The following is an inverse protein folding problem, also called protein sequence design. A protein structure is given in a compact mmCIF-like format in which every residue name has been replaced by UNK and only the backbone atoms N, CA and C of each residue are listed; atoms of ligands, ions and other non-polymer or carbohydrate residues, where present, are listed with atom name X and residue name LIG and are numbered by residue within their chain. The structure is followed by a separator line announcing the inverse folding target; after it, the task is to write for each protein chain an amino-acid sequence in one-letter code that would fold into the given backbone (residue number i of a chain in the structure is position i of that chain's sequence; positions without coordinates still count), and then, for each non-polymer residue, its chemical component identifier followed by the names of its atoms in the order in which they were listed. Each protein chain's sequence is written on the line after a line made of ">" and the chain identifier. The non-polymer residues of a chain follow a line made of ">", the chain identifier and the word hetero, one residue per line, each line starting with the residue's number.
data_IF_031647461915
#
_entry.id   IF_031647461915
#
_cell.length_a   1.000
_cell.length_b   1.000
_cell.length_c   1.000
_cell.angle_alpha   90.00
_cell.angle_beta   90.00
_cell.angle_gamma   90.00
#
_symmetry.space_group_name_H-M   'P 1'
#
loop_
_entity.id
_entity.type
_entity.pdbx_description
1 polymer ?
#
# COMPACT_ATOMS: atom_id res chain seq x y z
N UNK A 1 15.93 -41.37 -8.08
CA UNK A 1 16.33 -41.18 -6.66
C UNK A 1 17.32 -39.55 -6.11
N UNK A 2 18.05 -39.28 -7.20
CA UNK A 2 18.36 -37.84 -7.04
C UNK A 2 17.68 -36.61 -7.04
N UNK A 3 16.28 -37.07 -7.83
CA UNK A 3 14.88 -35.67 -7.71
C UNK A 3 14.04 -35.95 -6.63
N UNK A 4 14.17 -37.07 -5.59
CA UNK A 4 13.35 -37.44 -4.96
C UNK A 4 14.58 -37.07 -3.77
N UNK A 5 15.80 -36.95 -3.47
CA UNK A 5 16.87 -36.07 -2.61
C UNK A 5 16.35 -34.50 -2.85
N UNK A 6 16.01 -34.09 -3.58
CA UNK A 6 16.16 -33.01 -4.11
C UNK A 6 14.88 -31.91 -3.67
N UNK A 7 13.96 -33.10 -4.21
CA UNK A 7 12.41 -32.67 -3.34
C UNK A 7 12.55 -32.76 -2.12
N UNK A 8 12.85 -33.68 -1.39
CA UNK A 8 12.82 -33.17 0.41
C UNK A 8 13.82 -31.80 0.73
N UNK A 9 14.96 -31.79 -0.04
CA UNK A 9 15.66 -30.61 0.56
C UNK A 9 15.12 -29.04 0.13
N UNK A 10 14.31 -29.06 -1.03
CA UNK A 10 13.23 -28.31 -1.09
C UNK A 10 12.24 -28.13 0.01
N UNK A 11 11.53 -28.84 0.34
CA UNK A 11 10.68 -28.68 1.40
C UNK A 11 11.24 -28.47 2.97
N UNK A 12 12.22 -29.03 3.39
CA UNK A 12 12.97 -28.73 4.28
C UNK A 12 13.38 -27.09 3.88
N UNK A 13 13.63 -26.52 2.57
CA UNK A 13 13.95 -24.95 2.95
C UNK A 13 12.80 -24.24 3.16
N UNK A 14 11.76 -24.77 2.30
CA UNK A 14 10.67 -24.31 2.72
C UNK A 14 10.02 -23.70 4.15
N UNK A 15 10.29 -25.26 4.94
CA UNK A 15 9.96 -25.06 6.47
C UNK A 15 10.94 -24.42 7.18
N UNK A 16 12.58 -24.31 6.98
CA UNK A 16 13.24 -23.49 7.47
C UNK A 16 12.61 -22.06 7.42
N UNK A 17 12.30 -21.63 6.17
CA UNK A 17 12.05 -19.77 5.76
C UNK A 17 10.59 -19.91 5.94
N UNK A 18 9.43 -20.86 6.53
CA UNK A 18 8.43 -20.54 7.23
C UNK A 18 8.42 -20.83 9.06
N UNK A 19 9.98 -20.97 9.13
CA UNK A 19 10.16 -20.82 10.37
C UNK A 19 10.71 -19.50 10.84
N UNK A 20 11.55 -18.94 9.69
CA UNK A 20 12.01 -17.47 9.69
C UNK A 20 11.22 -16.74 10.29
N UNK A 21 11.28 -16.30 11.63
CA UNK A 21 10.69 -14.96 12.46
C UNK A 21 11.71 -14.30 12.16
N UNK A 22 11.02 -12.66 11.54
CA UNK A 22 11.84 -11.50 11.49
C UNK A 22 11.97 -10.72 13.05
N UNK A 23 12.80 -10.84 13.14
CA UNK A 23 13.28 -10.49 14.70
C UNK A 23 12.98 -8.40 14.67
N UNK A 24 11.96 -8.69 15.57
CA UNK A 24 11.33 -7.09 15.66
C UNK A 24 12.62 -6.04 16.35
N UNK A 25 13.76 -6.88 16.96
CA UNK A 25 14.52 -6.75 17.65
C UNK A 25 16.26 -6.80 17.46
N UNK A 26 17.00 -5.67 17.34
CA UNK A 26 18.85 -6.20 16.66
C UNK A 26 19.32 -7.10 17.53
N UNK A 27 18.89 -7.55 17.96
CA UNK A 27 19.79 -8.75 19.00
C UNK A 27 18.94 -10.15 18.51
N UNK A 28 19.49 -10.91 17.66
CA UNK A 28 18.65 -12.33 17.67
C UNK A 28 20.02 -12.83 17.69
N UNK A 29 20.21 -13.86 18.62
CA UNK A 29 21.14 -14.36 18.91
C UNK A 29 20.94 -15.36 19.63
N UNK A 30 19.74 -16.07 18.68
CA UNK A 30 19.28 -17.32 19.33
C UNK A 30 20.05 -18.66 18.57
N UNK A 31 20.08 -19.78 19.71
CA UNK A 31 20.78 -21.01 18.17
C UNK A 31 20.02 -21.50 17.15
N UNK A 32 18.51 -21.41 17.61
CA UNK A 32 17.43 -21.57 16.37
C UNK A 32 17.95 -20.76 15.13
N UNK A 33 17.89 -19.75 15.07
CA UNK A 33 18.75 -18.89 14.28
C UNK A 33 19.90 -19.15 13.32
N UNK A 34 20.99 -19.33 14.35
CA UNK A 34 22.15 -19.67 14.29
C UNK A 34 22.33 -21.51 13.14
N UNK A 35 21.11 -22.19 13.54
CA UNK A 35 20.20 -23.48 12.71
C UNK A 35 20.21 -23.39 11.68
N UNK A 36 19.13 -22.27 11.51
CA UNK A 36 18.47 -22.08 10.25
C UNK A 36 19.25 -21.55 9.45
N UNK A 37 20.34 -20.69 9.63
CA UNK A 37 21.48 -20.12 8.65
C UNK A 37 22.16 -21.50 8.32
N UNK A 38 22.65 -21.94 9.24
CA UNK A 38 23.50 -23.47 8.75
C UNK A 38 22.61 -24.29 8.10
N UNK A 39 21.73 -24.81 7.70
CA UNK A 39 20.76 -25.44 6.96
C UNK A 39 20.63 -24.41 6.44
N UNK A 40 20.50 -23.33 5.82
CA UNK A 40 20.39 -22.39 4.43
C UNK A 40 21.56 -22.69 3.56
N UNK A 41 22.32 -22.49 3.64
CA UNK A 41 23.58 -22.04 3.76
C UNK A 41 23.83 -23.51 2.79
N UNK A 42 23.62 -24.77 3.83
CA UNK A 42 24.15 -26.62 3.12
C UNK A 42 23.06 -26.31 2.13
N UNK A 43 21.83 -26.24 1.88
CA UNK A 43 21.45 -26.09 1.05
C UNK A 43 21.17 -25.22 -0.57
N UNK A 44 22.05 -24.35 -0.63
CA UNK A 44 22.41 -23.47 -1.27
C UNK A 44 23.47 -23.71 -1.77
N UNK A 45 24.56 -24.23 -1.25
CA UNK A 45 25.63 -25.04 -1.55
C UNK A 45 25.16 -26.50 -2.32
N UNK A 46 24.44 -27.38 -1.74
CA UNK A 46 23.73 -28.37 -2.65
C UNK A 46 23.53 -28.05 -4.20
N UNK A 47 22.33 -26.84 -4.44
CA UNK A 47 21.85 -26.68 -5.28
C UNK A 47 23.10 -25.69 -6.09
N UNK A 48 24.35 -25.47 -5.83
CA UNK A 48 25.27 -24.62 -6.61
C UNK A 48 26.10 -25.58 -7.06
N UNK A 49 26.34 -26.55 -6.38
CA UNK A 49 27.04 -28.14 -6.73
C UNK A 49 26.45 -28.32 -7.61
N UNK A 50 25.04 -28.58 -7.73
CA UNK A 50 24.68 -29.52 -8.85
C UNK A 50 23.81 -28.43 -9.84
N UNK A 51 23.88 -27.82 -9.96
CA UNK A 51 24.07 -26.53 -11.20
C UNK A 51 25.54 -26.23 -12.10
N UNK A 52 26.63 -26.23 -11.04
CA UNK A 52 27.97 -26.87 -11.83
C UNK A 52 27.25 -28.09 -11.79
N UNK A 53 27.66 -29.38 -11.75
CA UNK A 53 27.60 -30.55 -12.38
C UNK A 53 26.67 -30.34 -13.87
N UNK A 54 25.66 -29.80 -13.56
CA UNK A 54 24.85 -29.95 -15.27
C UNK A 54 25.17 -28.84 -15.81
N UNK A 55 25.98 -28.02 -15.51
CA UNK A 55 26.65 -26.78 -16.75
C UNK A 55 27.72 -27.38 -17.54
N UNK A 56 28.56 -28.27 -16.63
CA UNK A 56 29.75 -29.31 -16.85
C UNK A 56 29.33 -29.98 -17.91
N UNK A 57 28.17 -30.92 -17.64
CA UNK A 57 27.48 -32.02 -18.60
C UNK A 57 27.11 -31.77 -19.61
N UNK A 58 26.08 -30.42 -20.08
CA UNK A 58 25.66 -30.22 -21.16
C UNK A 58 25.96 -29.24 -21.95
N UNK A 59 27.02 -28.33 -21.03
CA UNK A 59 28.08 -27.09 -21.80
C UNK A 59 27.12 -25.88 -21.75
N UNK A 60 28.02 -24.59 -21.88
CA UNK A 60 27.55 -23.54 -21.39
C UNK A 60 26.96 -22.72 -22.99
N UNK A 61 26.98 -22.91 -24.06
CA UNK A 61 26.18 -22.54 -25.18
C UNK A 61 26.09 -23.35 -26.76
N UNK A 62 24.86 -23.77 -26.79
CA UNK A 62 24.58 -25.10 -27.96
C UNK A 62 23.03 -25.17 -27.98
N UNK A 63 22.41 -25.71 -28.94
CA UNK A 63 21.07 -26.23 -29.43
C UNK A 63 20.90 -27.40 -28.00
N UNK A 64 21.58 -27.93 -27.15
CA UNK A 64 21.16 -28.40 -25.83
C UNK A 64 22.47 -28.36 -24.72
N UNK A 65 22.32 -26.83 -24.72
CA UNK A 65 23.14 -26.57 -23.59
C UNK A 65 22.25 -26.38 -22.66
N UNK A 66 23.29 -25.86 -20.96
CA UNK A 66 22.28 -25.17 -19.99
C UNK A 66 21.24 -24.16 -19.90
N UNK A 67 21.91 -22.92 -20.98
CA UNK A 67 21.39 -21.68 -21.00
C UNK A 67 19.94 -21.79 -22.08
N UNK A 68 19.78 -23.05 -22.80
CA UNK A 68 19.03 -22.96 -23.57
C UNK A 68 17.52 -23.47 -23.15
N UNK A 69 17.35 -24.13 -22.25
CA UNK A 69 15.95 -24.13 -20.74
C UNK A 69 15.59 -22.74 -20.68
N UNK A 70 14.40 -22.24 -20.51
CA UNK A 70 14.10 -21.14 -19.47
C UNK A 70 14.63 -21.64 -18.32
N UNK A 71 13.95 -22.40 -17.56
CA UNK A 71 13.99 -23.19 -16.23
C UNK A 71 15.16 -23.14 -15.76
N UNK A 72 16.12 -23.65 -16.16
CA UNK A 72 17.42 -24.13 -15.86
C UNK A 72 18.27 -22.46 -16.15
N UNK A 73 17.84 -20.93 -16.93
CA UNK A 73 18.32 -19.99 -16.82
C UNK A 73 17.61 -19.37 -15.48
N UNK A 74 16.28 -19.74 -15.01
CA UNK A 74 15.82 -19.26 -13.75
C UNK A 74 16.83 -19.86 -12.85
N UNK A 75 17.17 -21.13 -12.62
CA UNK A 75 17.98 -21.71 -11.98
C UNK A 75 19.46 -21.15 -11.36
N UNK A 76 19.93 -20.69 -12.42
CA UNK A 76 21.44 -20.07 -12.99
C UNK A 76 21.03 -18.89 -11.63
N UNK A 77 20.24 -17.83 -12.69
CA UNK A 77 19.76 -16.46 -11.87
C UNK A 77 19.96 -16.54 -10.36
N UNK A 78 19.08 -17.74 -9.68
CA UNK A 78 18.84 -17.47 -8.10
C UNK A 78 20.15 -18.05 -7.39
N UNK A 79 21.03 -19.25 -8.10
CA UNK A 79 22.43 -19.27 -7.36
C UNK A 79 23.15 -18.33 -7.24
N UNK A 80 22.97 -17.36 -8.86
CA UNK A 80 24.25 -16.25 -9.18
C UNK A 80 23.39 -15.08 -7.99
N UNK A 81 22.63 -15.01 -7.89
CA UNK A 81 22.17 -14.03 -6.71
C UNK A 81 22.59 -14.25 -5.45
N UNK A 82 21.97 -15.47 -4.81
CA UNK A 82 22.73 -15.98 -3.74
C UNK A 82 24.08 -16.36 -3.34
N UNK A 83 24.77 -16.30 -4.35
CA UNK A 83 26.20 -16.09 -4.79
C UNK A 83 26.65 -14.64 -4.56
N UNK A 84 26.19 -13.41 -5.16
CA UNK A 84 26.33 -11.69 -4.66
C UNK A 84 26.29 -11.84 -3.41
N UNK A 85 25.12 -11.98 -2.70
CA UNK A 85 24.42 -12.19 -1.30
C UNK A 85 26.07 -12.34 -0.43
N UNK A 86 27.15 -13.60 -0.68
CA UNK A 86 27.73 -14.07 -0.07
C UNK A 86 29.01 -13.08 -0.28
N UNK A 87 29.48 -12.97 -1.78
CA UNK A 87 30.26 -11.70 -1.89
C UNK A 87 30.27 -10.21 -1.32
N UNK A 88 29.25 -9.72 -1.41
CA UNK A 88 28.99 -8.67 -0.87
C UNK A 88 29.01 -8.20 1.02
N UNK A 89 28.69 -9.65 1.33
CA UNK A 89 28.86 -9.68 2.61
C UNK A 89 30.33 -9.72 3.03
N UNK A 90 31.03 -10.40 2.23
CA UNK A 90 32.81 -10.48 2.36
C UNK A 90 33.38 -8.89 2.81
N UNK A 91 32.56 -8.04 1.28
CA UNK A 91 32.99 -6.70 1.05
C UNK A 91 32.31 -5.56 2.06
N UNK A 92 31.60 -6.15 3.40
CA UNK A 92 31.02 -5.52 3.93
C UNK A 92 30.09 -4.29 3.59
N UNK A 93 30.06 -4.71 2.60
CA UNK A 93 28.34 -4.11 1.78
C UNK A 93 27.04 -4.49 2.05
N UNK A 94 26.28 -3.73 2.91
CA UNK A 94 24.63 -4.45 3.41
C UNK A 94 23.97 -3.69 2.69
N UNK A 95 23.38 -4.44 1.53
CA UNK A 95 22.52 -3.76 0.45
C UNK A 95 21.30 -4.79 0.91
N UNK A 96 20.29 -3.73 1.81
CA UNK A 96 19.38 -4.62 2.67
C UNK A 96 18.04 -5.38 1.14
N UNK A 97 17.74 -5.05 0.28
CA UNK A 97 17.52 -5.50 -0.48
C UNK A 97 17.75 -6.52 -1.40
N UNK A 98 19.40 -6.81 -1.54
CA UNK A 98 19.63 -8.24 -1.65
C UNK A 98 19.14 -9.65 -1.06
N UNK A 99 19.28 -8.63 0.66
CA UNK A 99 18.87 -9.95 1.52
C UNK A 99 17.17 -10.99 1.22
N UNK A 100 16.41 -9.56 0.58
CA UNK A 100 14.89 -10.15 0.00
C UNK A 100 14.94 -11.03 -1.24
N UNK A 101 15.72 -11.21 -2.27
CA UNK A 101 16.19 -12.00 -3.03
C UNK A 101 16.18 -13.87 -2.48
N UNK A 102 16.32 -13.72 -1.49
CA UNK A 102 16.69 -15.33 -0.51
C UNK A 102 15.11 -16.06 -0.63
N UNK A 103 13.87 -14.80 -0.47
CA UNK A 103 12.37 -15.52 -0.76
C UNK A 103 12.42 -15.95 -2.20
N UNK A 104 13.18 -15.86 -3.26
CA UNK A 104 13.35 -16.30 -4.35
C UNK A 104 13.31 -17.93 -4.79
N UNK A 105 14.23 -18.53 -3.89
CA UNK A 105 14.63 -19.75 -3.35
C UNK A 105 13.82 -20.69 -3.61
N UNK A 106 12.59 -20.72 -3.00
CA UNK A 106 11.66 -21.88 -3.26
C UNK A 106 10.90 -21.91 -4.46
N UNK A 107 11.30 -20.82 -5.54
CA UNK A 107 10.73 -21.00 -7.03
C UNK A 107 11.54 -22.21 -7.36
N UNK A 108 12.78 -22.51 -7.16
CA UNK A 108 13.42 -23.63 -7.40
C UNK A 108 12.50 -25.21 -7.66
N UNK A 109 11.60 -25.29 -6.61
CA UNK A 109 10.38 -26.45 -6.47
C UNK A 109 10.15 -26.28 -7.53
N UNK A 110 9.45 -25.39 -8.95
CA UNK A 110 8.84 -25.28 -10.30
C UNK A 110 9.90 -26.18 -10.73
N UNK A 111 11.24 -25.86 -10.94
CA UNK A 111 11.82 -26.38 -11.66
C UNK A 111 12.28 -28.36 -11.34
N UNK A 112 11.10 -28.79 -10.20
CA UNK A 112 11.36 -30.08 -9.76
C UNK A 112 10.43 -31.05 -9.91
N UNK A 113 9.29 -29.95 -10.16
CA UNK A 113 8.20 -30.75 -9.72
C UNK A 113 7.54 -30.87 -11.25
N UNK A 114 7.53 -31.63 -12.08
CA UNK A 114 7.06 -31.78 -13.57
C UNK A 114 5.95 -31.13 -14.06
N UNK A 115 4.57 -31.54 -12.62
CA UNK A 115 3.12 -30.70 -12.56
C UNK A 115 3.21 -29.35 -12.31
N UNK A 116 3.88 -28.84 -11.51
CA UNK A 116 4.14 -27.15 -11.31
C UNK A 116 4.29 -26.62 -12.61
N UNK A 117 5.92 -27.35 -13.39
CA UNK A 117 6.39 -26.66 -14.26
C UNK A 117 5.28 -26.41 -15.62
N UNK A 118 4.43 -27.52 -15.94
CA UNK A 118 3.23 -27.52 -16.68
C UNK A 118 1.97 -26.76 -16.42
N UNK A 119 1.81 -26.66 -14.93
CA UNK A 119 1.13 -25.54 -14.33
C UNK A 119 1.32 -23.90 -14.92
N UNK A 120 2.59 -23.60 -14.71
CA UNK A 120 2.83 -22.52 -14.73
C UNK A 120 3.01 -22.01 -15.85
N UNK A 121 3.33 -22.52 -17.25
CA UNK A 121 3.39 -22.98 -18.48
C UNK A 121 2.57 -22.53 -19.25
N UNK A 122 1.33 -23.13 -18.90
CA UNK A 122 0.03 -23.45 -19.12
C UNK A 122 -0.52 -21.63 -19.02
N UNK A 123 -0.38 -21.09 -17.90
CA UNK A 123 -0.50 -19.56 -16.87
C UNK A 123 0.01 -18.77 -17.84
N UNK A 124 1.13 -19.20 -18.43
CA UNK A 124 2.10 -17.84 -19.62
C UNK A 124 1.24 -18.13 -20.62
N UNK A 125 1.35 -19.05 -20.85
CA UNK A 125 0.40 -19.49 -22.37
C UNK A 125 -0.79 -18.27 -22.74
N UNK A 126 -1.45 -18.55 -21.56
CA UNK A 126 -2.83 -17.54 -21.46
C UNK A 126 -2.49 -16.37 -21.56
N UNK A 127 -1.50 -15.62 -21.17
CA UNK A 127 -1.67 -14.46 -20.95
C UNK A 127 -1.53 -13.38 -21.66
N UNK A 128 -0.65 -14.09 -22.95
CA UNK A 128 -0.76 -13.24 -24.43
C UNK A 128 -2.40 -12.84 -24.67
N UNK A 129 -3.06 -13.54 -24.04
CA UNK A 129 -4.37 -13.45 -25.03
C UNK A 129 -5.24 -12.30 -24.00
N UNK A 130 -4.68 -12.19 -22.66
CA UNK A 130 -5.25 -11.07 -21.86
C UNK A 130 -4.59 -10.09 -22.17
N UNK A 131 -3.83 -9.91 -23.27
CA UNK A 131 -3.37 -8.59 -23.27
C UNK A 131 -4.18 -7.42 -23.93
N UNK A 132 -4.99 -8.19 -24.56
CA UNK A 132 -6.26 -6.84 -25.38
C UNK A 132 -7.19 -6.81 -24.13
N UNK A 133 -7.47 -7.37 -22.96
CA UNK A 133 -8.21 -6.82 -22.25
C UNK A 133 -7.26 -5.92 -21.09
N UNK A 134 -5.72 -6.08 -20.99
CA UNK A 134 -4.76 -5.14 -19.95
C UNK A 134 -5.03 -3.85 -21.26
N UNK A 135 -5.08 -3.88 -22.07
CA UNK A 135 -4.99 -2.52 -23.06
C UNK A 135 -6.39 -1.74 -23.04
N UNK A 136 -7.54 -2.39 -23.09
CA UNK A 136 -9.22 -1.92 -22.46
C UNK A 136 -8.67 -1.17 -21.38
N UNK A 137 -8.10 -2.00 -20.18
CA UNK A 137 -8.08 -1.80 -19.15
C UNK A 137 -7.08 -0.22 -19.05
N UNK A 138 -6.07 -0.16 -19.66
CA UNK A 138 -5.32 0.91 -19.57
C UNK A 138 -5.84 1.99 -20.23
N UNK A 139 -6.85 1.99 -21.37
CA UNK A 139 -7.54 2.97 -22.08
C UNK A 139 -8.50 3.60 -20.92
N UNK A 140 -9.39 2.82 -19.91
CA UNK A 140 -10.86 2.93 -19.28
C UNK A 140 -9.97 3.60 -17.96
N UNK A 141 -8.65 3.17 -17.06
CA UNK A 141 -7.48 3.89 -16.20
C UNK A 141 -7.40 5.27 -16.82
N UNK A 142 -6.89 5.39 -18.15
CA UNK A 142 -6.49 7.09 -18.56
C UNK A 142 -7.71 8.07 -18.52
N UNK A 143 -8.49 7.13 -19.00
CA UNK A 143 -9.89 8.40 -19.15
C UNK A 143 -10.24 8.82 -18.43
N UNK A 144 -10.87 7.34 -17.03
CA UNK A 144 -11.40 8.60 -15.88
C UNK A 144 -10.53 8.76 -15.21
N UNK A 145 -8.93 8.60 -15.30
CA UNK A 145 -8.12 9.22 -13.94
C UNK A 145 -7.85 10.10 -15.09
N UNK A 146 -8.09 10.89 -15.55
CA UNK A 146 -7.88 12.16 -16.48
C UNK A 146 -9.46 13.31 -15.65
N UNK A 147 -10.53 12.39 -15.87
CA UNK A 147 -11.70 13.10 -15.67
C UNK A 147 -11.36 13.31 -14.06
N UNK A 148 -10.89 12.23 -13.13
CA UNK A 148 -11.31 12.56 -11.72
C UNK A 148 -10.18 13.64 -11.67
N UNK A 149 -8.91 13.69 -12.28
CA UNK A 149 -8.17 14.74 -12.04
C UNK A 149 -8.36 16.23 -12.31
N UNK A 150 -9.20 16.41 -13.49
CA UNK A 150 -9.66 17.50 -14.08
C UNK A 150 -10.99 18.05 -13.00
N UNK A 151 -11.28 17.09 -12.51
CA UNK A 151 -12.69 17.19 -11.73
C UNK A 151 -12.19 17.68 -10.74
N UNK A 152 -11.36 16.60 -9.52
CA UNK A 152 -11.21 16.57 -7.99
C UNK A 152 -9.82 16.52 -7.70
N UNK A 153 -8.80 17.62 -8.67
CA UNK A 153 -7.58 17.90 -7.63
C UNK A 153 -7.56 18.91 -6.74
N UNK A 154 -6.79 18.58 -5.70
CA UNK A 154 -6.45 18.82 -4.41
C UNK A 154 -8.34 19.22 -3.77
N UNK A 155 -9.36 18.52 -3.86
CA UNK A 155 -10.33 18.62 -3.71
C UNK A 155 -10.37 17.92 -2.14
N UNK A 156 -9.96 17.07 -1.94
CA UNK A 156 -10.01 15.59 -0.94
C UNK A 156 -8.99 16.04 1.04
N UNK A 157 -8.14 17.58 0.08
CA UNK A 157 -7.51 18.02 0.97
C UNK A 157 -8.30 19.15 2.03
N UNK A 158 -9.47 19.44 1.50
CA UNK A 158 -10.31 20.63 2.01
C UNK A 158 -10.86 20.01 3.53
N UNK A 159 -10.53 21.13 4.48
CA UNK A 159 -10.65 21.45 5.87
C UNK A 159 -11.02 22.62 6.14
N UNK A 160 -11.84 22.44 7.53
CA UNK A 160 -12.75 23.72 7.67
C UNK A 160 -11.41 24.20 8.90
N UNK A 161 -10.92 25.72 8.88
CA UNK A 161 -10.07 26.16 9.61
C UNK A 161 -10.66 27.47 10.54
N UNK A 162 -9.93 27.50 11.41
CA UNK A 162 -10.70 28.55 12.28
C UNK A 162 -10.62 29.89 12.09
N UNK A 163 -11.32 31.03 11.79
CA UNK A 163 -11.28 31.94 11.35
C UNK A 163 -11.99 32.78 12.96
N UNK A 164 -11.26 33.62 13.36
CA UNK A 164 -11.56 34.01 14.71
C UNK A 164 -11.85 35.43 14.64
N UNK A 165 -12.47 36.16 15.00
CA UNK A 165 -12.89 37.89 15.18
C UNK A 165 -11.35 38.31 16.09
N UNK A 166 -11.26 39.43 15.96
CA UNK A 166 -9.85 40.20 16.94
C UNK A 166 -10.23 40.11 18.46
N UNK A 167 -11.54 39.87 19.19
CA UNK A 167 -11.38 40.06 20.32
C UNK A 167 -11.87 38.53 20.66
N UNK A 168 -10.86 37.78 20.08
CA UNK A 168 -11.46 36.29 20.83
C UNK A 168 -9.97 35.70 20.34
N UNK A 169 -9.06 35.17 21.30
CA UNK A 169 -8.16 33.77 21.15
C UNK A 169 -8.85 32.39 21.30
N UNK A 170 -7.91 31.40 20.57
CA UNK A 170 -7.99 30.09 20.45
C UNK A 170 -7.28 29.90 21.46
N UNK A 171 -8.18 28.50 22.21
CA UNK A 171 -7.63 27.62 23.19
C UNK A 171 -5.91 27.23 22.96
N UNK A 172 -5.12 26.96 23.87
CA UNK A 172 -4.14 26.11 23.97
C UNK A 172 -3.77 25.10 24.14
N UNK A 173 -3.72 23.81 22.95
CA UNK A 173 -4.03 22.38 23.08
C UNK A 173 -4.94 21.76 21.70
N UNK A 174 -5.64 23.23 21.60
CA UNK A 174 -7.04 22.58 20.26
C UNK A 174 -6.14 23.16 19.06
N UNK A 175 -6.83 22.06 18.02
CA UNK A 175 -6.19 22.03 16.59
C UNK A 175 -7.08 23.44 15.36
N UNK A 176 -6.33 23.37 14.94
CA UNK A 176 -6.70 24.86 14.18
C UNK A 176 -7.70 24.20 12.98
N UNK A 177 -7.57 22.88 12.58
CA UNK A 177 -8.05 22.43 12.19
C UNK A 177 -9.68 21.06 12.70
N UNK A 178 -10.85 21.47 11.80
CA UNK A 178 -12.10 20.82 12.84
C UNK A 178 -11.73 19.02 12.53
N UNK A 179 -11.82 17.90 13.22
CA UNK A 179 -10.95 16.66 12.89
C UNK A 179 -12.28 15.82 13.04
N UNK A 180 -13.46 16.07 13.06
CA UNK A 180 -14.65 15.55 13.35
C UNK A 180 -14.76 15.01 14.43
N UNK A 181 -15.89 14.02 15.09
CA UNK A 181 -16.32 13.55 15.78
C UNK A 181 -15.76 11.59 15.62
N UNK A 182 -15.72 11.37 14.81
CA UNK A 182 -15.25 10.45 14.23
C UNK A 182 -13.36 10.28 14.70
N UNK A 183 -12.58 9.69 15.10
CA UNK A 183 -11.38 9.43 14.74
C UNK A 183 -10.86 9.20 13.70
N UNK A 184 -11.69 8.17 12.67
CA UNK A 184 -11.43 7.65 11.14
C UNK A 184 -11.25 8.00 10.18
N UNK A 185 -12.57 9.62 10.36
CA UNK A 185 -13.18 9.66 9.24
C UNK A 185 -12.64 11.50 9.30
N UNK A 186 -11.92 11.64 8.23
CA UNK A 186 -11.37 12.87 7.87
C UNK A 186 -12.97 14.14 7.40
N UNK A 187 -13.11 14.83 8.16
CA UNK A 187 -14.45 15.71 7.85
C UNK A 187 -13.78 16.74 6.71
N UNK A 188 -14.07 16.32 5.19
CA UNK A 188 -13.64 17.02 4.32
C UNK A 188 -15.04 18.12 4.23
N UNK A 189 -14.66 19.19 4.20
CA UNK A 189 -15.61 20.61 3.09
C UNK A 189 -15.26 21.49 2.28
N UNK A 190 -16.53 21.41 1.44
CA UNK A 190 -16.88 22.02 0.57
C UNK A 190 -16.45 23.71 0.30
N UNK A 191 -15.88 24.43 -0.89
CA UNK A 191 -16.45 25.88 -0.78
C UNK A 191 -17.95 26.50 -1.53
N UNK A 192 -18.08 27.12 -1.22
CA UNK A 192 -19.45 28.14 -1.34
C UNK A 192 -19.47 28.15 -2.96
N UNK A 193 -18.50 27.63 -4.21
CA UNK A 193 -18.74 27.78 -5.58
C UNK A 193 -19.11 25.90 -6.06
N UNK A 194 -18.82 25.39 -4.72
CA UNK A 194 -19.36 24.12 -5.20
C UNK A 194 -20.54 23.77 -4.53
N UNK A 195 -21.23 22.75 -4.83
CA UNK A 195 -22.48 21.85 -4.83
C UNK A 195 -22.35 20.50 -3.79
N UNK A 196 -21.07 20.81 -3.10
CA UNK A 196 -20.64 19.82 -2.32
C UNK A 196 -21.87 19.36 -0.53
N UNK A 197 -21.98 18.46 -0.12
CA UNK A 197 -22.83 18.20 0.96
C UNK A 197 -22.41 18.41 2.39
N UNK A 198 -21.01 18.86 2.28
CA UNK A 198 -20.72 19.25 3.21
C UNK A 198 -19.85 20.34 3.42
N UNK A 199 -20.65 21.39 4.53
CA UNK A 199 -20.40 22.96 4.64
C UNK A 199 -19.57 23.30 5.69
N UNK A 200 -18.96 23.93 6.01
CA UNK A 200 -17.95 24.15 7.58
C UNK A 200 -19.42 24.97 8.70
N UNK A 201 -20.39 25.54 7.66
CA UNK A 201 -21.42 26.56 8.51
C UNK A 201 -22.45 25.06 8.79
N UNK A 202 -22.57 24.04 8.92
CA UNK A 202 -23.16 22.79 8.93
C UNK A 202 -22.34 22.03 10.09
N UNK A 203 -21.06 22.31 10.67
CA UNK A 203 -20.18 21.53 11.53
C UNK A 203 -21.58 21.33 12.93
N UNK A 204 -21.94 20.06 13.67
CA UNK A 204 -22.75 20.63 14.52
C UNK A 204 -22.30 20.61 15.98
N UNK A 205 -22.64 21.71 16.75
CA UNK A 205 -22.33 22.25 17.93
C UNK A 205 -21.41 21.12 18.81
N UNK A 206 -20.51 21.44 19.51
CA UNK A 206 -19.61 20.75 20.23
C UNK A 206 -20.55 20.00 21.55
N UNK A 207 -20.43 19.07 21.55
CA UNK A 207 -20.69 18.26 22.81
C UNK A 207 -19.60 18.02 23.83
N UNK A 208 -20.24 18.16 25.32
CA UNK A 208 -19.82 17.75 26.42
C UNK A 208 -20.24 17.03 27.57
N UNK A 209 -20.03 15.49 27.89
CA UNK A 209 -20.91 14.58 28.35
C UNK A 209 -22.03 14.84 28.56
N UNK A 210 -22.63 14.55 27.08
CA UNK A 210 -24.61 14.56 27.11
C UNK A 210 -24.87 16.09 27.33
N UNK A 211 -24.27 17.03 27.39
CA UNK A 211 -24.61 18.61 26.67
C UNK A 211 -24.14 19.19 25.77
N UNK A 212 -25.18 19.99 25.03
CA UNK A 212 -24.82 21.17 23.77
C UNK A 212 -24.38 22.17 24.13
N UNK A 213 -22.80 22.48 23.81
CA UNK A 213 -22.34 23.70 24.52
C UNK A 213 -23.63 24.88 23.35
N UNK A 214 -23.81 25.76 23.70
CA UNK A 214 -23.96 27.20 22.70
C UNK A 214 -23.10 28.47 23.48
N UNK A 215 -22.45 28.57 23.93
CA UNK A 215 -21.93 29.79 24.55
C UNK A 215 -20.63 30.28 23.58
N UNK A 216 -20.78 31.51 23.26
CA UNK A 216 -19.84 32.14 22.57
C UNK A 216 -18.54 32.56 23.32
N UNK A 217 -17.15 32.08 23.07
CA UNK A 217 -16.10 32.80 23.61
C UNK A 217 -15.79 34.08 24.10
N UNK A 218 -16.10 34.65 25.36
CA UNK A 218 -15.77 35.48 25.69
C UNK A 218 -14.26 35.86 26.82
N UNK A 219 -13.33 36.46 26.84
CA UNK A 219 -12.22 35.97 27.75
C UNK A 219 -12.41 36.29 28.96
N UNK A 220 -13.24 37.11 29.43
CA UNK A 220 -13.93 37.65 30.78
C UNK A 220 -14.95 36.38 31.44
N UNK A 221 -14.13 34.93 31.92
CA UNK A 221 -14.50 35.23 33.35
C UNK A 221 -14.28 33.79 33.46
N UNK A 222 -13.55 33.60 34.46
CA UNK A 222 -12.75 32.30 35.03
C UNK A 222 -14.22 31.60 35.73
N UNK A 223 -14.34 30.81 35.74
CA UNK A 223 -15.83 29.96 36.19
C UNK A 223 -16.80 30.65 36.98
N UNK A 224 -17.80 30.68 35.69
CA UNK A 224 -19.32 30.61 36.53
C UNK A 224 -20.01 29.27 35.59
N UNK A 225 -19.25 28.05 36.53
CA UNK A 225 -19.84 26.75 35.92
C UNK A 225 -21.63 26.54 36.89
N UNK A 226 -22.64 27.28 35.54
CA UNK A 226 -24.02 27.28 35.58
C UNK A 226 -24.06 26.15 34.36
N UNK A 227 -22.71 25.06 35.07
CA UNK A 227 -23.26 23.49 33.40
C UNK A 227 -23.27 24.16 32.11
N UNK A 228 -22.67 25.48 31.55
CA UNK A 228 -22.96 25.87 30.29
C UNK A 228 -21.02 25.73 29.26
N UNK A 229 -20.89 25.73 28.46
CA UNK A 229 -19.52 25.22 27.55
C UNK A 229 -19.50 25.99 26.43
N UNK A 230 -18.58 26.63 25.59
CA UNK A 230 -18.43 27.41 24.83
C UNK A 230 -18.67 26.45 23.92
N UNK A 231 -19.00 26.65 22.59
CA UNK A 231 -18.96 26.05 20.92
C UNK A 231 -17.72 26.21 20.18
N UNK A 232 -17.02 25.91 20.89
CA UNK A 232 -16.03 26.74 19.86
C UNK A 232 -15.74 25.73 18.20
N UNK A 233 -16.74 24.92 18.02
CA UNK A 233 -17.04 24.51 16.79
C UNK A 233 -17.41 25.53 15.68
N UNK A 234 -18.63 26.42 16.06
CA UNK A 234 -18.70 27.83 15.34
C UNK A 234 -17.48 28.92 14.98
N UNK A 235 -16.45 28.60 15.14
CA UNK A 235 -15.27 29.36 15.13
C UNK A 235 -14.64 28.99 13.23
N UNK A 236 -14.72 27.32 13.05
CA UNK A 236 -14.31 26.70 11.88
C UNK A 236 -15.25 26.99 10.83
N UNK A 237 -14.87 28.22 10.38
CA UNK A 237 -15.78 28.86 9.32
C UNK A 237 -14.96 29.07 7.93
N UNK A 238 -13.93 28.24 7.55
CA UNK A 238 -13.20 29.02 6.30
C UNK A 238 -12.61 27.57 6.27
N UNK A 239 -13.37 27.10 4.82
CA UNK A 239 -12.99 25.71 4.17
C UNK A 239 -11.71 26.39 3.15
N UNK A 240 -10.62 25.64 3.36
CA UNK A 240 -9.29 25.71 2.84
C UNK A 240 -8.58 24.30 2.33
N UNK A 241 -7.24 24.34 1.31
CA UNK A 241 -7.33 22.75 1.64
C UNK A 241 -5.91 22.65 2.28
N UNK A 242 -6.01 21.87 3.03
CA UNK A 242 -4.61 21.55 3.98
C UNK A 242 -4.21 21.02 3.69
N UNK A 243 -2.61 20.14 4.41
CA UNK A 243 -1.40 19.45 3.79
C UNK A 243 -1.69 18.06 3.21
N UNK A 244 -2.51 17.17 3.98
CA UNK A 244 -2.71 16.12 4.18
C UNK A 244 -4.21 15.52 3.22
N UNK A 245 -4.27 14.18 2.62
CA UNK A 245 -5.63 14.21 1.79
C UNK A 245 -5.98 12.44 3.28
N UNK A 246 -6.94 12.34 2.99
CA UNK A 246 -7.45 11.07 3.62
C UNK A 246 -6.94 9.61 3.43
N UNK A 247 -7.52 8.64 4.41
CA UNK A 247 -6.41 7.47 4.14
C UNK A 247 -4.68 7.67 4.39
N UNK A 248 -4.38 8.28 5.44
CA UNK A 248 -2.96 8.39 5.39
C UNK A 248 -2.20 9.38 4.06
N UNK A 249 -2.99 10.07 3.75
CA UNK A 249 -2.55 10.01 2.08
C UNK A 249 -2.64 8.92 0.94
N UNK A 250 -2.80 8.07 1.02
CA UNK A 250 -2.90 7.61 0.16
C UNK A 250 -3.90 7.34 -1.43
N UNK A 251 -5.08 7.95 -0.78
CA UNK A 251 -6.17 8.68 -1.72
C UNK A 251 -6.28 9.95 -1.78
N UNK A 252 -6.20 10.23 -3.33
CA UNK A 252 -6.40 11.52 -3.92
C UNK A 252 -5.95 12.08 -5.39
N UNK A 253 -7.27 12.86 -6.02
CA UNK A 253 -6.57 12.81 -7.36
C UNK A 253 -5.88 13.70 -8.00
N UNK A 254 -5.08 13.84 -6.92
CA UNK A 254 -3.97 15.40 -7.48
C UNK A 254 -3.02 15.17 -8.57
N UNK A 255 -2.82 14.42 -8.97
CA UNK A 255 -2.14 13.24 -10.27
C UNK A 255 -2.71 12.16 -10.43
N UNK A 256 -2.08 11.60 -11.97
CA UNK A 256 -2.35 10.51 -12.43
C UNK A 256 -2.05 9.32 -11.78
N UNK A 257 -0.90 9.10 -11.10
CA UNK A 257 -1.11 8.05 -10.55
C UNK A 257 -1.61 7.69 -9.24
N UNK A 258 -2.04 8.74 -8.83
CA UNK A 258 -2.92 8.67 -7.39
C UNK A 258 -4.22 8.28 -7.75
N UNK A 259 -4.89 9.19 -8.71
CA UNK A 259 -5.72 8.51 -9.23
C UNK A 259 -6.33 7.02 -9.27
N UNK A 260 -5.11 6.53 -10.29
CA UNK A 260 -4.98 5.18 -10.71
C UNK A 260 -5.15 4.81 -9.61
N UNK A 261 -4.50 4.75 -8.42
CA UNK A 261 -4.67 3.94 -7.52
C UNK A 261 -5.93 4.15 -6.66
N UNK A 262 -6.70 5.15 -6.76
CA UNK A 262 -7.82 5.07 -6.41
C UNK A 262 -9.13 4.43 -6.91
N UNK A 263 -9.01 4.67 -8.46
CA UNK A 263 -9.51 4.00 -9.52
C UNK A 263 -9.51 2.64 -9.20
N UNK A 264 -8.14 1.77 -8.97
CA UNK A 264 -8.28 0.38 -9.14
C UNK A 264 -8.85 -0.31 -7.24
N UNK A 265 -8.80 0.59 -6.33
CA UNK A 265 -9.88 0.34 -5.58
C UNK A 265 -11.40 0.43 -5.30
N UNK A 266 -11.75 1.36 -6.70
CA UNK A 266 -13.29 1.33 -6.95
C UNK A 266 -13.67 0.17 -7.57
N UNK A 267 -12.83 -0.38 -8.85
CA UNK A 267 -12.88 -1.71 -9.72
C UNK A 267 -12.85 -2.81 -8.92
N UNK A 268 -12.44 -2.74 -7.60
CA UNK A 268 -11.90 -3.80 -7.07
C UNK A 268 -13.43 -4.17 -5.95
N UNK A 269 -14.15 -3.21 -6.16
CA UNK A 269 -15.28 -2.95 -5.46
C UNK A 269 -15.24 -2.74 -3.80
N UNK A 270 -13.95 -2.40 -3.11
CA UNK A 270 -13.57 -2.55 -1.93
C UNK A 270 -13.26 -0.66 -1.96
N UNK A 271 -13.95 -0.22 -0.46
CA UNK A 271 -14.01 0.87 0.00
C UNK A 271 -14.37 2.35 -0.71
N UNK A 272 -15.06 1.50 -1.73
CA UNK A 272 -15.37 2.83 -3.45
C UNK A 272 -16.21 3.72 -3.04
N UNK A 273 -17.48 3.15 -1.60
CA UNK A 273 -18.48 4.42 -0.98
C UNK A 273 -17.58 5.14 -0.80
N UNK A 274 -16.53 4.63 0.52
CA UNK A 274 -16.21 5.77 1.15
C UNK A 274 -15.48 6.98 0.14
N UNK A 275 -14.63 6.86 -0.85
CA UNK A 275 -14.17 7.08 -1.83
C UNK A 275 -15.25 8.64 -2.82
N UNK A 276 -16.16 7.97 -3.20
CA UNK A 276 -17.43 8.60 -3.55
C UNK A 276 -17.87 9.66 -2.48
N UNK A 277 -18.09 9.49 -1.34
CA UNK A 277 -19.04 9.77 -0.40
C UNK A 277 -18.31 11.18 -0.10
N UNK A 278 -16.62 11.13 -0.37
CA UNK A 278 -15.64 12.11 0.22
C UNK A 278 -15.53 12.80 -0.79
N UNK A 279 -15.56 12.40 -1.65
CA UNK A 279 -16.12 13.44 -3.22
C UNK A 279 -17.07 14.33 -3.20
N UNK A 280 -18.31 13.26 -3.04
CA UNK A 280 -19.84 14.34 -3.02
C UNK A 280 -19.70 15.52 -1.72
N UNK A 281 -19.07 14.93 -0.55
CA UNK A 281 -18.96 16.14 0.25
C UNK A 281 -18.15 17.43 -0.04
N UNK A 282 -17.41 17.08 -0.71
CA UNK A 282 -16.53 18.08 -1.23
C UNK A 282 -16.89 18.99 -2.39
N UNK A 283 -17.37 18.23 -3.57
CA UNK A 283 -17.63 18.41 -4.85
C UNK A 283 -18.84 18.56 -5.08
N UNK A 284 -20.02 17.47 -5.23
CA UNK A 284 -21.30 17.65 -5.58
C UNK A 284 -21.78 16.14 -5.56
N UNK A 285 -23.33 16.24 -5.07
CA UNK A 285 -23.67 15.12 -4.88
C UNK A 285 -23.87 14.05 -6.30
N UNK A 286 -23.82 14.63 -7.69
CA UNK A 286 -23.79 13.91 -8.82
C UNK A 286 -22.74 13.47 -8.94
N UNK A 287 -21.47 13.40 -8.13
CA UNK A 287 -20.61 12.60 -8.64
C UNK A 287 -20.50 10.81 -8.72
N UNK A 288 -21.72 10.44 -7.93
CA UNK A 288 -21.76 9.24 -8.19
C UNK A 288 -22.28 8.46 -9.65
N UNK A 289 -22.72 9.08 -10.38
CA UNK A 289 -22.49 9.23 -11.68
C UNK A 289 -21.16 8.36 -12.37
N UNK A 290 -20.38 9.51 -11.80
CA UNK A 290 -18.59 8.60 -12.12
C UNK A 290 -18.38 7.70 -11.58
N UNK A 291 -18.55 6.74 -10.38
CA UNK A 291 -18.55 5.94 -9.67
C UNK A 291 -18.99 4.87 -9.96
N UNK A 292 -20.40 5.02 -10.54
CA UNK A 292 -21.33 4.04 -11.33
C UNK A 292 -21.21 3.51 -12.52
N UNK A 293 -20.60 4.28 -13.84
CA UNK A 293 -20.30 4.26 -14.46
C UNK A 293 -18.86 3.72 -14.68
N UNK A 294 -18.14 3.93 -14.03
CA UNK A 294 -16.95 3.28 -13.82
C UNK A 294 -16.58 1.67 -13.22
N UNK A 295 -17.78 1.42 -12.31
CA UNK A 295 -18.10 0.20 -12.03
C UNK A 295 -18.96 -0.98 -12.87
N UNK A 296 -19.68 -0.27 -13.74
CA UNK A 296 -20.54 -1.01 -14.94
C UNK A 296 -19.49 -1.26 -16.17
#
# INVERSE_FOLDING_TARGET
>A
WFERISMLVILLNCITLGMYQPCVDDYCTTTAVRFLTVMDDAIYCFFAVEMTIKLVAMGWSGKGAYMADSWNRLDFFIVAAGGSEYFLVMENMNLSAIRTIRVLRPLRAINRIPSMRILVMLLLDTLPMLGNVLLLCFFVFFIFGIVGVQLWAGLLRQRCFVDLPKNITWPEGKSSIYEGDDPERVYVCAKNNHNGMHYCKDIPPQKEDDMICNETGNFVTPDNWNGSCINWNQYYTSCLAGDKNPFQSTISFDNIGMAWVSIFLVISLEGWTDIMYYIQDAHSFWDWIYFVLLIV
#
